data_IF_399514957291
#
_entry.id   IF_399514957291
#
_cell.length_a   1.000
_cell.length_b   1.000
_cell.length_c   1.000
_cell.angle_alpha   90.00
_cell.angle_beta   90.00
_cell.angle_gamma   90.00
#
_symmetry.space_group_name_H-M   'P 1'
#
loop_
_entity.id
_entity.type
_entity.pdbx_description
1 polymer ?
#
# COMPACT_ATOMS: atom_id res chain seq x y z
N UNK A 1 -16.58 74.88 8.93
CA UNK A 1 -15.80 74.04 9.37
C UNK A 1 -16.32 72.35 9.92
N UNK A 2 -17.26 72.20 9.25
CA UNK A 2 -18.23 70.70 9.64
C UNK A 2 -18.53 70.20 8.44
N UNK A 3 -17.76 69.97 7.79
CA UNK A 3 -18.21 68.41 6.18
C UNK A 3 -16.67 68.00 5.89
N UNK A 4 -15.23 67.70 7.00
CA UNK A 4 -14.18 66.90 6.75
C UNK A 4 -13.94 65.83 7.82
N UNK A 5 -14.71 65.77 8.80
CA UNK A 5 -15.18 64.67 9.74
C UNK A 5 -15.64 63.46 9.72
N UNK A 6 -16.59 63.36 8.32
CA UNK A 6 -17.49 62.30 7.82
C UNK A 6 -16.63 61.12 6.69
N UNK A 7 -15.09 61.55 6.12
CA UNK A 7 -14.56 60.65 5.09
C UNK A 7 -13.28 59.94 5.92
N UNK A 8 -13.08 59.63 7.12
CA UNK A 8 -12.13 59.56 7.53
C UNK A 8 -12.60 57.87 8.49
N UNK A 9 -13.85 57.84 8.67
CA UNK A 9 -14.68 56.71 8.80
C UNK A 9 -14.93 55.95 8.54
N UNK A 10 -14.83 55.89 7.05
CA UNK A 10 -15.49 54.95 5.99
C UNK A 10 -14.22 54.42 5.35
N UNK A 11 -13.26 54.79 5.69
CA UNK A 11 -11.67 54.03 5.10
C UNK A 11 -11.44 53.09 5.95
N UNK A 12 -11.81 53.11 7.52
CA UNK A 12 -10.85 52.16 8.07
C UNK A 12 -12.30 50.14 8.48
N UNK A 13 -13.04 50.72 7.53
CA UNK A 13 -14.05 49.03 7.67
C UNK A 13 -14.18 48.33 6.18
N UNK A 14 -13.05 49.07 5.43
CA UNK A 14 -12.50 47.64 4.31
C UNK A 14 -11.35 46.91 4.13
N UNK A 15 -11.23 47.08 5.64
CA UNK A 15 -9.55 45.74 5.75
C UNK A 15 -9.55 44.99 6.56
N UNK A 16 -11.40 44.50 6.84
CA UNK A 16 -11.42 42.93 6.95
C UNK A 16 -11.76 41.81 5.55
N UNK A 17 -11.27 41.82 4.12
CA UNK A 17 -11.23 41.33 3.64
C UNK A 17 -10.46 39.98 3.99
N UNK A 18 -10.75 39.29 5.19
CA UNK A 18 -10.55 37.66 5.15
C UNK A 18 -10.05 37.39 3.79
N UNK A 19 -8.35 37.39 3.96
CA UNK A 19 -7.78 36.80 2.70
C UNK A 19 -8.06 35.43 3.11
N UNK A 20 -9.01 34.53 2.47
CA UNK A 20 -9.06 33.41 2.25
C UNK A 20 -8.46 32.86 1.27
N UNK A 21 -7.10 32.03 1.85
CA UNK A 21 -6.32 31.70 0.65
C UNK A 21 -7.28 30.07 -0.08
N UNK A 22 -6.49 30.38 -1.31
CA UNK A 22 -7.22 29.84 -2.10
C UNK A 22 -6.46 28.59 -1.96
N UNK A 23 -8.16 27.03 -1.31
CA UNK A 23 -7.98 25.61 -1.31
C UNK A 23 -6.41 25.28 -2.22
N UNK A 24 -5.80 24.68 -1.23
CA UNK A 24 -4.88 24.13 -1.79
C UNK A 24 -5.07 22.22 -2.12
N UNK A 25 -5.01 22.09 -3.24
CA UNK A 25 -5.21 20.60 -3.53
C UNK A 25 -3.98 19.61 -3.63
N UNK A 26 -4.14 18.58 -2.39
CA UNK A 26 -2.74 17.72 -2.11
C UNK A 26 -3.54 16.63 -2.92
N UNK A 27 -2.85 15.83 -4.03
CA UNK A 27 -2.69 15.38 -4.64
C UNK A 27 -1.88 13.76 -3.95
N UNK A 28 -2.60 12.34 -3.75
CA UNK A 28 -2.11 10.94 -3.77
C UNK A 28 -2.18 10.28 -4.34
N UNK A 29 -1.20 9.91 -4.92
CA UNK A 29 -1.02 8.46 -5.86
C UNK A 29 -0.97 7.67 -5.12
N UNK A 30 -2.30 7.02 -5.54
CA UNK A 30 -2.71 5.72 -4.89
C UNK A 30 -3.27 4.51 -5.70
N UNK A 31 -2.45 2.94 -5.64
CA UNK A 31 -3.63 2.21 -6.29
C UNK A 31 -4.82 2.07 -5.38
N UNK A 32 -5.64 1.37 -6.30
CA UNK A 32 -7.02 0.44 -6.41
C UNK A 32 -7.20 -0.80 -4.86
N UNK A 33 -6.56 -0.43 -3.83
CA UNK A 33 -6.00 -1.61 -2.87
C UNK A 33 -5.66 -0.74 -1.63
N UNK A 34 -5.37 -1.93 -0.80
CA UNK A 34 -5.56 -1.92 0.86
C UNK A 34 -4.82 -0.06 1.39
N UNK A 35 -3.94 0.40 0.80
CA UNK A 35 -3.27 2.04 1.12
C UNK A 35 -4.83 2.79 0.73
N UNK A 36 -5.44 2.84 -0.22
CA UNK A 36 -6.09 4.10 -0.39
C UNK A 36 -7.31 3.54 0.59
N UNK A 37 -7.89 3.52 1.81
CA UNK A 37 -8.64 3.14 1.87
C UNK A 37 -9.20 4.08 3.07
N UNK A 38 -7.81 4.11 3.89
CA UNK A 38 -7.81 5.74 4.70
C UNK A 38 -8.09 6.98 3.86
N UNK A 39 -6.92 6.79 3.02
CA UNK A 39 -7.25 7.87 1.88
C UNK A 39 -8.33 8.73 1.56
N UNK A 40 -9.43 7.94 1.65
CA UNK A 40 -11.15 7.54 1.18
C UNK A 40 -11.65 8.46 2.42
N UNK A 41 -11.21 7.75 3.78
CA UNK A 41 -12.00 8.45 4.71
C UNK A 41 -11.38 10.25 5.09
N UNK A 42 -10.34 10.38 4.54
CA UNK A 42 -9.82 11.62 4.92
C UNK A 42 -10.43 12.37 3.71
N UNK A 43 -10.51 12.04 2.91
CA UNK A 43 -11.00 12.88 2.23
C UNK A 43 -12.89 13.25 2.22
N UNK A 44 -13.37 12.36 2.88
CA UNK A 44 -14.66 12.00 2.97
C UNK A 44 -14.95 13.13 4.82
N UNK A 45 -14.28 12.83 5.01
CA UNK A 45 -14.08 13.95 6.55
C UNK A 45 -13.54 15.26 6.31
N UNK A 46 -12.63 15.90 5.54
CA UNK A 46 -11.98 17.11 5.13
C UNK A 46 -10.89 17.16 6.02
N UNK A 47 -10.03 15.75 6.10
CA UNK A 47 -8.99 15.57 7.77
C UNK A 47 -8.03 16.64 7.62
N UNK A 48 -7.81 17.00 6.83
CA UNK A 48 -6.30 18.26 6.15
C UNK A 48 -7.35 19.48 6.73
N UNK A 49 -8.36 19.60 7.07
CA UNK A 49 -9.03 21.07 7.25
C UNK A 49 -9.17 21.52 6.07
N UNK A 50 -9.94 22.85 6.38
CA UNK A 50 -10.76 23.81 5.15
C UNK A 50 -9.66 24.88 3.81
N UNK A 51 -8.36 24.38 4.40
CA UNK A 51 -6.86 24.78 3.91
C UNK A 51 -6.68 24.05 2.77
N UNK A 52 -6.94 22.62 2.87
CA UNK A 52 -6.61 21.69 2.32
C UNK A 52 -7.75 20.77 1.39
N UNK A 53 -7.58 20.19 0.15
CA UNK A 53 -8.68 19.51 -0.63
C UNK A 53 -7.57 17.85 -0.90
N UNK A 54 -7.90 17.06 -0.43
CA UNK A 54 -7.20 16.05 -0.82
C UNK A 54 -7.88 15.21 -2.36
N UNK A 55 -7.00 14.95 -3.47
CA UNK A 55 -7.41 14.39 -4.72
C UNK A 55 -6.89 13.22 -4.49
N UNK A 56 -7.33 12.05 -5.17
CA UNK A 56 -6.77 10.87 -5.55
C UNK A 56 -6.34 10.95 -7.28
N UNK A 57 -5.28 10.67 -7.43
CA UNK A 57 -4.36 10.21 -8.27
C UNK A 57 -4.42 8.33 -8.96
N UNK A 58 -5.03 7.70 -9.28
CA UNK A 58 -5.02 5.89 -9.37
C UNK A 58 -4.00 5.57 -10.46
N UNK A 59 -3.31 4.65 -9.87
CA UNK A 59 -2.00 4.11 -10.44
C UNK A 59 -2.56 2.37 -10.68
N UNK A 60 -2.02 1.75 -11.66
CA UNK A 60 -2.40 0.41 -11.51
C UNK A 60 -1.37 -0.56 -11.94
N UNK A 61 0.11 0.30 -11.67
CA UNK A 61 1.07 -0.37 -12.28
C UNK A 61 2.29 0.45 -11.56
N UNK A 62 3.61 -0.30 -11.25
CA UNK A 62 4.85 -0.14 -10.74
C UNK A 62 5.26 1.06 -11.83
N UNK A 63 5.50 0.61 -13.07
CA UNK A 63 5.78 1.21 -13.63
C UNK A 63 5.18 3.32 -13.61
N UNK A 64 3.90 3.06 -14.08
CA UNK A 64 2.83 4.15 -14.11
C UNK A 64 2.83 4.65 -12.22
N UNK A 65 3.32 4.04 -11.43
CA UNK A 65 3.27 4.83 -10.05
C UNK A 65 4.96 5.72 -10.10
N UNK A 66 6.06 5.27 -10.49
CA UNK A 66 7.53 5.59 -11.14
C UNK A 66 7.43 6.70 -11.63
N UNK A 67 6.66 6.83 -13.03
CA UNK A 67 6.37 7.75 -13.50
C UNK A 67 5.39 9.02 -12.91
N UNK A 68 4.49 8.96 -12.06
CA UNK A 68 4.15 9.79 -11.55
C UNK A 68 4.76 10.44 -10.09
N UNK A 69 5.78 9.80 -9.84
CA UNK A 69 6.87 10.04 -8.88
C UNK A 69 7.93 11.15 -8.99
N UNK A 70 8.20 10.49 -10.53
CA UNK A 70 9.27 11.49 -11.17
C UNK A 70 9.03 12.64 -11.48
N UNK A 71 7.56 12.79 -12.62
CA UNK A 71 6.58 13.77 -12.80
C UNK A 71 6.32 14.76 -11.66
N UNK A 72 6.17 14.29 -10.78
CA UNK A 72 6.03 15.32 -9.27
C UNK A 72 4.27 15.65 -9.58
N UNK A 73 3.70 14.67 -9.43
CA UNK A 73 2.73 14.52 -10.20
C UNK A 73 1.30 14.36 -9.24
N UNK A 74 2.08 14.34 -7.76
CA UNK A 74 1.52 13.98 -6.24
C UNK A 74 2.54 14.51 -5.42
N UNK A 75 1.81 14.78 -4.24
CA UNK A 75 2.73 14.81 -3.16
C UNK A 75 3.29 13.58 -2.16
N UNK A 76 1.84 12.86 -1.86
CA UNK A 76 2.00 11.50 -1.21
C UNK A 76 1.59 10.64 -2.05
N UNK A 77 2.21 9.15 -1.40
CA UNK A 77 2.01 8.40 -2.51
C UNK A 77 1.93 6.83 -1.55
N UNK A 78 0.97 6.01 -2.20
CA UNK A 78 1.22 4.60 -1.62
C UNK A 78 1.81 3.95 -2.40
N UNK A 79 3.47 3.24 -1.67
CA UNK A 79 4.00 2.55 -2.04
C UNK A 79 4.36 0.98 -1.61
N UNK A 80 4.33 -0.01 -2.78
CA UNK A 80 4.71 -1.05 -2.10
C UNK A 80 6.28 -0.91 -1.92
N UNK A 81 6.80 -1.55 -0.34
CA UNK A 81 7.37 -1.49 0.21
C UNK A 81 9.56 -1.53 -0.37
N UNK A 82 9.23 -2.69 -1.64
CA UNK A 82 10.76 -2.37 -2.62
C UNK A 82 10.53 -1.41 -3.12
N UNK A 83 9.40 -0.53 -3.82
CA UNK A 83 9.51 0.16 -4.87
C UNK A 83 10.09 1.78 -4.40
N UNK A 84 9.00 1.60 -3.15
CA UNK A 84 9.92 3.23 -2.89
C UNK A 84 11.72 3.02 -2.20
N UNK A 85 12.02 1.82 -1.78
CA UNK A 85 13.64 1.51 -1.46
C UNK A 85 14.31 1.37 -2.91
N UNK A 86 13.86 1.09 -4.12
CA UNK A 86 14.14 1.43 -4.88
C UNK A 86 14.39 2.66 -5.72
N UNK A 87 13.39 2.89 -5.45
CA UNK A 87 13.27 4.80 -5.90
C UNK A 87 14.43 5.59 -5.41
N UNK A 88 13.92 5.50 -3.49
CA UNK A 88 15.49 6.08 -2.79
C UNK A 88 16.65 5.72 -3.13
N UNK A 89 17.40 4.56 -3.49
CA UNK A 89 17.96 4.04 -3.64
C UNK A 89 18.72 4.82 -5.40
N UNK A 90 18.00 5.01 -6.14
CA UNK A 90 18.38 5.62 -7.23
C UNK A 90 18.63 6.76 -7.18
N UNK A 91 18.49 7.41 -6.23
CA UNK A 91 18.83 8.66 -5.67
C UNK A 91 17.71 9.76 -6.19
N UNK A 92 15.99 9.12 -6.12
CA UNK A 92 14.94 10.20 -6.03
C UNK A 92 14.79 10.40 -4.80
N UNK A 93 14.73 11.78 -4.34
CA UNK A 93 14.38 12.25 -3.04
C UNK A 93 12.66 11.96 -2.63
N UNK A 94 12.53 10.70 -1.91
CA UNK A 94 11.37 10.28 -1.13
C UNK A 94 11.42 9.78 0.10
N UNK A 95 10.49 10.26 0.94
CA UNK A 95 10.87 10.07 2.49
C UNK A 95 9.75 8.90 2.51
N UNK A 96 9.89 7.59 3.23
CA UNK A 96 8.92 7.09 3.55
C UNK A 96 8.31 6.97 5.18
N UNK A 97 6.81 7.14 5.45
CA UNK A 97 6.21 8.15 6.04
C UNK A 97 5.66 7.12 7.41
N UNK A 98 5.03 5.78 7.16
CA UNK A 98 4.43 4.22 7.46
C UNK A 98 4.69 3.55 6.81
N UNK A 99 4.27 2.33 7.46
CA UNK A 99 3.86 1.39 6.95
C UNK A 99 2.43 0.77 7.78
N UNK A 100 1.47 0.42 6.47
CA UNK A 100 0.39 0.36 6.89
C UNK A 100 -0.72 -0.83 6.36
N UNK A 101 0.17 -1.79 5.72
CA UNK A 101 -0.20 -3.00 5.06
C UNK A 101 1.03 -3.90 5.44
N UNK A 102 0.40 -5.15 6.05
CA UNK A 102 0.61 -6.17 6.35
C UNK A 102 0.42 -7.57 6.07
N UNK A 103 1.43 -8.68 5.81
CA UNK A 103 1.01 -9.97 5.74
C UNK A 103 -0.06 -10.11 4.60
N UNK A 104 -0.40 -9.29 3.63
CA UNK A 104 -1.90 -9.57 2.75
C UNK A 104 -1.95 -10.77 1.71
N UNK A 105 -0.35 -11.45 1.80
CA UNK A 105 -0.40 -12.91 0.98
C UNK A 105 -1.05 -14.01 1.22
N UNK A 106 -1.20 -14.65 0.44
CA UNK A 106 -1.87 -16.25 0.44
C UNK A 106 -1.52 -16.83 -0.88
N UNK A 107 -1.18 -18.32 -0.62
CA UNK A 107 -0.64 -19.58 -1.53
C UNK A 107 -2.58 -19.87 -1.45
N UNK A 108 -3.21 -19.85 -2.57
CA UNK A 108 -4.44 -20.16 -2.57
C UNK A 108 -4.60 -21.67 -3.87
N UNK A 109 -4.87 -22.68 -3.42
CA UNK A 109 -5.40 -24.18 -4.03
C UNK A 109 -6.82 -24.36 -4.44
N UNK A 110 -7.62 -25.00 -5.79
CA UNK A 110 -8.56 -25.59 -5.89
C UNK A 110 -7.88 -27.01 -6.03
N UNK A 111 -6.55 -27.49 -5.90
CA UNK A 111 -5.88 -28.93 -5.81
C UNK A 111 -6.47 -29.54 -4.48
N UNK A 112 -7.03 -30.43 -4.43
CA UNK A 112 -7.48 -30.92 -3.29
C UNK A 112 -6.16 -31.99 -2.07
N UNK A 113 -5.10 -31.92 -3.22
CA UNK A 113 -3.78 -32.74 -2.85
C UNK A 113 -2.67 -31.61 -2.18
N UNK A 114 -3.28 -30.32 -2.64
CA UNK A 114 -2.31 -29.11 -2.11
C UNK A 114 -2.81 -29.21 -0.90
N UNK A 115 -1.78 -29.36 0.85
CA UNK A 115 -2.19 -28.98 1.79
C UNK A 115 -0.80 -27.93 2.31
N UNK A 116 -0.07 -28.07 1.96
CA UNK A 116 1.23 -27.14 2.40
C UNK A 116 2.15 -26.99 1.03
N UNK A 117 3.32 -26.54 1.81
CA UNK A 117 4.23 -25.53 0.83
C UNK A 117 4.64 -26.64 -0.43
N UNK A 118 4.90 -28.30 0.46
CA UNK A 118 5.77 -29.20 0.14
C UNK A 118 4.77 -30.02 -0.86
N UNK A 119 3.50 -30.08 -0.49
CA UNK A 119 2.44 -30.89 -2.18
C UNK A 119 2.48 -29.77 -3.45
N UNK A 120 3.52 -28.99 -4.10
CA UNK A 120 3.71 -27.98 -4.79
C UNK A 120 4.64 -28.44 -5.91
N UNK A 121 5.22 -29.62 -5.17
CA UNK A 121 6.35 -30.65 -6.31
C UNK A 121 5.53 -31.44 -7.24
N UNK A 122 6.38 -30.98 -8.72
CA UNK A 122 5.79 -31.50 -9.27
C UNK A 122 4.45 -30.39 -10.42
N UNK A 123 3.89 -29.16 -9.99
CA UNK A 123 3.00 -28.75 -9.58
C UNK A 123 3.30 -27.40 -10.35
N UNK A 124 2.29 -26.29 -11.04
CA UNK A 124 2.22 -24.75 -11.43
C UNK A 124 1.39 -24.25 -10.31
N UNK A 125 2.55 -23.02 -10.48
CA UNK A 125 1.82 -22.13 -9.57
C UNK A 125 2.02 -20.73 -10.25
N UNK A 126 0.87 -20.24 -9.99
CA UNK A 126 0.89 -18.60 -10.80
C UNK A 126 0.72 -17.78 -9.66
N UNK A 127 2.33 -16.62 -9.29
CA UNK A 127 2.76 -15.70 -8.79
C UNK A 127 2.37 -14.54 -9.30
N UNK A 128 1.66 -13.62 -8.83
CA UNK A 128 0.90 -12.03 -9.28
C UNK A 128 2.85 -11.31 -9.28
N UNK A 129 2.94 -10.43 -10.11
CA UNK A 129 3.89 -9.13 -9.84
C UNK A 129 5.05 -9.64 -9.68
N UNK A 130 5.71 -10.81 -10.57
CA UNK A 130 7.11 -11.03 -10.67
C UNK A 130 8.64 -9.82 -10.17
N UNK A 131 9.12 -10.11 -9.31
CA UNK A 131 10.15 -9.40 -8.74
C UNK A 131 9.85 -8.53 -8.07
N UNK A 132 8.94 -9.16 -7.11
CA UNK A 132 7.99 -8.06 -5.88
C UNK A 132 8.38 -9.16 -4.61
N UNK A 133 7.70 -8.52 -3.51
CA UNK A 133 7.45 -9.05 -1.65
C UNK A 133 6.78 -10.20 -2.18
N UNK A 134 5.85 -10.37 -2.44
CA UNK A 134 4.92 -11.64 -2.64
C UNK A 134 6.11 -12.64 -3.65
N UNK A 135 6.90 -12.82 -4.28
CA UNK A 135 7.45 -13.31 -5.19
C UNK A 135 8.46 -13.81 -4.30
N UNK A 136 9.28 -13.28 -3.84
CA UNK A 136 10.59 -12.85 -3.06
C UNK A 136 9.99 -13.69 -2.52
N UNK A 137 9.35 -13.79 -1.16
CA UNK A 137 8.71 -14.45 0.43
C UNK A 137 8.17 -15.73 -0.81
N UNK A 138 7.57 -15.92 -1.47
CA UNK A 138 6.96 -17.42 -1.96
C UNK A 138 8.42 -18.34 -2.37
N UNK A 139 9.37 -17.58 -2.72
CA UNK A 139 10.91 -18.72 -2.80
C UNK A 139 11.29 -18.53 -1.94
N UNK A 140 11.59 -17.76 -0.89
CA UNK A 140 12.28 -18.18 0.28
C UNK A 140 11.37 -19.16 1.45
N UNK A 141 10.13 -19.65 1.11
CA UNK A 141 9.22 -20.45 1.87
C UNK A 141 9.49 -21.51 1.00
N UNK A 142 9.35 -21.97 -0.12
CA UNK A 142 9.75 -23.08 -0.96
C UNK A 142 11.13 -23.62 -0.82
N UNK A 143 12.11 -22.71 -0.73
CA UNK A 143 13.64 -22.63 -0.39
C UNK A 143 13.68 -23.40 1.13
N UNK A 144 12.85 -22.86 2.05
CA UNK A 144 12.72 -23.49 3.45
C UNK A 144 12.12 -24.96 3.28
N UNK A 145 11.66 -25.57 2.59
CA UNK A 145 11.14 -26.45 2.45
C UNK A 145 11.86 -27.37 1.27
N UNK A 146 13.58 -26.96 0.59
CA UNK A 146 13.84 -27.63 0.30
C UNK A 146 13.43 -27.65 -1.49
N UNK A 147 11.93 -27.10 -1.99
CA UNK A 147 11.55 -26.97 -3.37
C UNK A 147 12.52 -25.74 -4.08
N UNK A 148 12.59 -26.43 -5.33
CA UNK A 148 13.49 -25.13 -6.20
C UNK A 148 12.64 -25.39 -7.32
N UNK A 149 12.29 -23.78 -8.04
CA UNK A 149 11.83 -23.38 -9.40
C UNK A 149 12.39 -24.28 -10.71
N UNK A 150 11.81 -24.51 -11.18
CA UNK A 150 12.01 -25.66 -12.52
C UNK A 150 12.42 -26.47 -12.51
N UNK A 151 13.04 -27.20 -11.08
CA UNK A 151 13.32 -28.66 -10.72
C UNK A 151 12.39 -28.96 -9.72
N UNK A 152 11.76 -28.76 -9.07
CA UNK A 152 10.58 -29.01 -8.23
C UNK A 152 9.25 -28.66 -8.17
N UNK A 153 9.19 -27.42 -8.76
CA UNK A 153 7.99 -26.93 -9.75
C UNK A 153 7.98 -25.87 -10.57
N UNK A 154 6.88 -25.37 -11.48
CA UNK A 154 6.94 -24.66 -12.26
C UNK A 154 6.23 -23.01 -11.74
N UNK A 155 7.13 -22.03 -12.05
CA UNK A 155 6.31 -20.63 -11.64
C UNK A 155 5.97 -19.98 -13.14
N UNK A 156 4.88 -19.78 -12.86
CA UNK A 156 4.19 -18.77 -13.99
C UNK A 156 3.76 -17.24 -13.95
N UNK A 157 4.26 -16.36 -14.02
CA UNK A 157 4.43 -15.24 -13.69
C UNK A 157 3.74 -14.54 -15.43
N UNK A 158 2.40 -13.36 -14.97
CA UNK A 158 1.86 -12.64 -16.09
C UNK A 158 1.29 -11.63 -15.28
N UNK A 159 0.72 -10.34 -16.10
CA UNK A 159 0.41 -9.18 -15.53
C UNK A 159 -0.80 -9.75 -14.12
N UNK A 160 -1.12 -8.98 -13.19
CA UNK A 160 -1.73 -9.07 -12.04
C UNK A 160 -3.36 -9.35 -12.69
N UNK A 161 -3.75 -8.38 -13.72
CA UNK A 161 -5.05 -8.98 -14.33
C UNK A 161 -5.45 -10.01 -15.07
N UNK A 162 -4.11 -10.56 -15.80
CA UNK A 162 -4.14 -11.77 -16.36
C UNK A 162 -4.07 -12.83 -15.57
N UNK A 163 -3.55 -12.77 -14.51
CA UNK A 163 -3.19 -13.60 -13.23
C UNK A 163 -4.97 -14.18 -12.61
N UNK A 164 -5.12 -12.74 -12.11
CA UNK A 164 -6.88 -12.77 -11.47
C UNK A 164 -7.66 -13.71 -12.91
N UNK A 165 -7.62 -13.27 -13.88
CA UNK A 165 -9.02 -14.21 -14.75
C UNK A 165 -8.58 -15.43 -14.81
N UNK A 166 -6.94 -15.39 -14.70
CA UNK A 166 -6.83 -16.69 -15.15
C UNK A 166 -7.62 -17.81 -14.10
N UNK A 167 -6.81 -17.91 -12.42
CA UNK A 167 -7.30 -18.25 -11.74
C UNK A 167 -8.83 -18.11 -11.65
N UNK A 168 -9.63 -17.06 -11.34
CA UNK A 168 -11.49 -16.86 -11.25
C UNK A 168 -11.75 -17.59 -12.02
N UNK A 169 -11.34 -18.16 -13.46
CA UNK A 169 -11.72 -18.75 -14.28
C UNK A 169 -11.71 -20.44 -14.43
N UNK A 170 -10.71 -20.77 -13.07
CA UNK A 170 -10.24 -22.13 -12.52
C UNK A 170 -9.42 -22.46 -14.00
N UNK A 171 -8.55 -21.92 -14.62
CA UNK A 171 -7.74 -22.22 -15.13
C UNK A 171 -6.43 -22.56 -14.42
N UNK A 172 -6.30 -22.44 -13.57
CA UNK A 172 -5.01 -22.30 -12.76
C UNK A 172 -5.30 -23.31 -11.58
N UNK A 173 -4.72 -23.95 -11.05
CA UNK A 173 -4.93 -25.01 -9.43
C UNK A 173 -4.50 -24.12 -8.37
N UNK A 174 -3.35 -23.37 -8.40
CA UNK A 174 -2.21 -23.34 -7.40
C UNK A 174 -1.78 -21.69 -7.76
N UNK A 175 -2.16 -20.39 -6.80
CA UNK A 175 -1.55 -19.17 -7.38
C UNK A 175 -1.30 -18.28 -6.01
N UNK A 176 -0.30 -17.55 -6.32
CA UNK A 176 -0.20 -16.39 -5.16
C UNK A 176 -0.77 -15.28 -5.37
N UNK A 177 -1.37 -15.09 -4.45
CA UNK A 177 -2.77 -13.94 -4.68
C UNK A 177 -2.49 -13.09 -3.08
N UNK A 178 -3.22 -11.72 -3.05
CA UNK A 178 -2.77 -10.57 -2.20
C UNK A 178 -4.03 -10.04 -2.29
N UNK A 179 -4.68 -9.68 -0.80
CA UNK A 179 -5.92 -9.34 -0.84
C UNK A 179 -5.83 -8.04 -1.49
N UNK A 180 -7.41 -7.28 -1.84
CA UNK A 180 -8.65 -8.21 -1.65
C UNK A 180 -8.83 -9.34 -2.96
N UNK A 181 -7.68 -9.15 -3.40
CA UNK A 181 -7.96 -10.58 -5.14
C UNK A 181 -8.20 -11.47 -4.35
N UNK A 182 -7.81 -12.19 -3.36
CA UNK A 182 -7.74 -13.16 -2.69
C UNK A 182 -9.47 -13.28 -2.42
N UNK A 183 -10.01 -12.52 -1.51
CA UNK A 183 -11.16 -12.76 -1.01
C UNK A 183 -11.95 -12.69 -2.55
N UNK A 184 -11.42 -11.85 -3.87
CA UNK A 184 -12.68 -11.84 -4.88
C UNK A 184 -13.22 -13.19 -5.46
N UNK A 185 -11.42 -13.85 -5.44
CA UNK A 185 -11.48 -15.13 -6.05
C UNK A 185 -11.94 -16.06 -5.50
N UNK A 186 -11.97 -16.00 -3.76
CA UNK A 186 -12.50 -17.44 -3.34
C UNK A 186 -13.91 -17.01 -3.38
N UNK A 187 -15.02 -15.76 -3.31
CA UNK A 187 -15.96 -15.37 -3.68
C UNK A 187 -16.80 -15.87 -5.30
N UNK A 188 -15.79 -16.00 -6.01
CA UNK A 188 -16.08 -16.68 -7.44
C UNK A 188 -16.30 -17.45 -7.73
N UNK A 189 -15.21 -18.07 -6.82
CA UNK A 189 -14.77 -20.05 -7.29
C UNK A 189 -14.63 -20.21 -5.89
N UNK A 190 -15.89 -21.00 -5.10
CA UNK A 190 -15.50 -22.02 -3.84
C UNK A 190 -14.90 -22.60 -3.82
N UNK A 191 -14.46 -23.42 -5.16
CA UNK A 191 -13.54 -24.55 -5.00
C UNK A 191 -12.09 -24.09 -4.65
N UNK A 192 -11.50 -23.18 -4.32
CA UNK A 192 -10.51 -22.53 -3.78
C UNK A 192 -10.38 -22.07 -2.56
N UNK A 193 -9.27 -22.29 -2.03
CA UNK A 193 -8.95 -22.47 -0.68
C UNK A 193 -8.35 -21.30 -0.05
N UNK A 194 -7.75 -20.88 0.86
CA UNK A 194 -6.25 -20.52 1.38
C UNK A 194 -5.51 -21.77 2.07
N UNK A 195 -4.52 -22.13 1.46
CA UNK A 195 -3.75 -23.19 1.72
C UNK A 195 -2.67 -22.66 3.00
N UNK A 196 -1.85 -21.65 2.26
CA UNK A 196 -1.12 -21.01 3.39
C UNK A 196 -1.32 -19.70 3.35
N UNK A 197 -1.28 -18.85 4.48
CA UNK A 197 -1.11 -17.24 4.76
C UNK A 197 0.38 -17.20 5.12
N UNK A 198 0.75 -16.25 4.68
CA UNK A 198 2.47 -15.62 4.59
C UNK A 198 2.69 -15.05 5.78
N UNK A 199 1.88 -14.38 6.82
CA UNK A 199 1.77 -13.76 7.91
C UNK A 199 1.83 -14.75 8.76
N UNK A 200 0.98 -15.92 8.70
CA UNK A 200 0.94 -16.64 9.78
C UNK A 200 2.33 -18.00 9.29
N UNK A 201 2.82 -17.86 8.74
CA UNK A 201 3.88 -19.28 7.99
C UNK A 201 4.87 -18.26 8.32
N UNK A 202 4.92 -17.08 8.22
CA UNK A 202 6.28 -16.09 8.52
C UNK A 202 6.40 -15.96 10.33
N UNK A 203 5.47 -16.32 11.10
CA UNK A 203 5.07 -15.55 12.23
C UNK A 203 5.74 -17.31 12.70
N UNK A 204 5.56 -17.87 12.12
CA UNK A 204 5.84 -19.88 12.44
C UNK A 204 7.37 -20.41 12.25
N UNK A 205 8.19 -19.56 11.21
CA UNK A 205 9.58 -19.77 10.60
C UNK A 205 10.29 -18.83 11.57
N UNK A 206 9.74 -17.78 12.15
CA UNK A 206 10.59 -16.56 13.31
C UNK A 206 10.51 -17.20 14.58
N UNK A 207 9.38 -18.30 14.71
CA UNK A 207 9.00 -17.90 16.24
C UNK A 207 8.14 -17.38 17.03
N UNK A 208 8.22 -16.40 16.06
CA UNK A 208 7.07 -14.36 17.54
C UNK A 208 6.41 -14.16 16.53
N UNK A 209 5.80 -13.23 16.72
CA UNK A 209 4.44 -11.99 15.87
C UNK A 209 4.97 -11.36 15.17
N UNK A 210 6.11 -11.62 14.35
CA UNK A 210 6.51 -10.34 13.79
C UNK A 210 5.43 -10.34 12.21
N UNK A 211 5.75 -9.77 11.66
CA UNK A 211 4.44 -9.23 10.48
C UNK A 211 5.43 -8.70 9.31
N UNK A 212 4.90 -9.33 7.98
CA UNK A 212 5.73 -8.96 6.82
C UNK A 212 5.63 -7.62 6.15
N UNK A 213 5.81 -6.77 6.36
CA UNK A 213 5.66 -5.28 6.02
C UNK A 213 5.59 -5.70 4.43
N UNK A 214 4.26 -4.84 3.98
CA UNK A 214 3.68 -5.06 2.45
C UNK A 214 4.02 -3.68 1.96
N UNK A 215 3.41 -2.72 2.02
CA UNK A 215 3.11 -1.40 1.87
C UNK A 215 2.91 -0.16 2.59
N UNK A 216 3.01 1.50 2.40
CA UNK A 216 3.42 2.01 3.07
C UNK A 216 2.94 3.72 2.44
N UNK A 217 2.69 4.49 3.54
CA UNK A 217 2.56 5.90 2.60
C UNK A 217 3.85 6.43 2.52
N UNK A 218 4.62 7.49 1.43
CA UNK A 218 5.73 7.90 1.74
C UNK A 218 5.27 9.07 0.71
N UNK A 219 6.48 10.30 1.13
CA UNK A 219 5.98 11.98 0.31
C UNK A 219 7.24 12.27 -0.41
N UNK A 220 7.04 13.28 -1.51
CA UNK A 220 8.33 13.58 -1.79
C UNK A 220 9.39 14.45 -0.66
N UNK A 221 10.42 14.28 -1.32
CA UNK A 221 11.29 14.82 -0.07
C UNK A 221 11.24 16.11 -0.05
N UNK A 222 10.65 16.52 -1.18
CA UNK A 222 10.64 18.27 -1.40
C UNK A 222 9.56 18.86 -0.29
N UNK A 223 8.34 18.00 -0.20
CA UNK A 223 7.14 18.21 0.33
C UNK A 223 7.68 18.08 1.74
N UNK A 224 7.98 17.17 2.30
CA UNK A 224 8.77 16.61 3.43
C UNK A 224 9.74 17.93 4.09
N UNK A 225 10.57 18.56 3.29
CA UNK A 225 11.82 19.28 4.00
C UNK A 225 10.68 21.20 3.80
N UNK A 226 9.55 21.57 2.84
CA UNK A 226 9.25 22.38 2.82
C UNK A 226 7.83 22.81 3.88
N UNK A 227 7.18 21.92 3.82
CA UNK A 227 6.15 21.72 5.10
C UNK A 227 5.81 20.53 5.72
N UNK A 228 7.42 20.56 6.47
CA UNK A 228 6.95 18.99 7.46
C UNK A 228 5.50 19.11 8.31
N UNK A 229 5.00 20.02 8.55
CA UNK A 229 3.89 20.47 9.67
C UNK A 229 2.71 19.67 8.85
N UNK A 230 2.33 20.20 7.22
CA UNK A 230 1.28 19.42 6.72
C UNK A 230 2.04 18.04 6.56
N UNK A 231 3.15 17.42 6.39
CA UNK A 231 3.29 15.75 6.56
C UNK A 231 3.32 15.05 7.62
N UNK A 232 3.68 15.38 8.60
CA UNK A 232 2.81 15.03 9.94
C UNK A 232 1.70 15.08 10.02
N UNK A 233 0.58 16.09 10.18
CA UNK A 233 -0.64 16.19 9.76
C UNK A 233 -1.30 14.95 9.27
N UNK A 234 -0.84 14.82 8.08
CA UNK A 234 -1.15 13.81 7.22
C UNK A 234 -0.70 12.35 7.71
N UNK A 235 0.11 12.37 7.96
CA UNK A 235 0.39 10.74 8.62
C UNK A 235 -0.22 10.57 9.82
N UNK A 236 -0.69 11.57 10.91
CA UNK A 236 -1.39 10.85 11.90
C UNK A 236 -3.12 11.05 11.31
N UNK A 237 -3.12 12.21 10.54
CA UNK A 237 -4.89 11.84 10.08
C UNK A 237 -5.20 10.33 9.04
N UNK A 238 -4.46 10.00 8.41
CA UNK A 238 -4.03 8.66 8.09
C UNK A 238 -4.21 7.55 9.03
N UNK A 239 -3.40 7.86 10.02
CA UNK A 239 -3.27 6.71 11.31
C UNK A 239 -4.70 6.09 11.75
N UNK A 240 -5.41 7.87 11.74
CA UNK A 240 -6.90 7.84 12.59
C UNK A 240 -7.68 6.92 11.71
N UNK A 241 -7.70 7.52 10.39
CA UNK A 241 -8.37 7.25 9.25
C UNK A 241 -8.50 5.58 8.84
N UNK A 242 -7.22 5.02 9.25
CA UNK A 242 -6.93 3.62 9.14
C UNK A 242 -7.81 3.25 10.05
N UNK A 243 -7.40 3.15 11.17
CA UNK A 243 -8.01 2.38 12.85
C UNK A 243 -9.16 2.70 12.26
N UNK A 244 -10.60 3.74 11.60
CA UNK A 244 -11.59 3.76 11.38
C UNK A 244 -11.89 2.82 10.69
N UNK A 245 -11.23 2.88 9.38
CA UNK A 245 -11.78 1.58 8.14
C UNK A 245 -11.44 0.11 9.00
N UNK A 246 -10.67 0.09 9.85
CA UNK A 246 -10.75 -1.31 10.51
C UNK A 246 -12.10 -1.85 11.61
N UNK A 247 -12.80 -0.59 11.54
CA UNK A 247 -13.78 -0.49 12.55
C UNK A 247 -14.86 -0.59 11.70
N UNK A 248 -14.88 0.30 10.87
CA UNK A 248 -16.46 0.34 9.64
C UNK A 248 -16.10 -0.25 8.55
N UNK A 249 -16.11 -1.54 8.02
CA UNK A 249 -15.49 -2.09 7.38
C UNK A 249 -16.50 -2.38 6.00
N UNK A 250 -18.20 -2.08 6.46
CA UNK A 250 -19.19 -1.75 5.95
C UNK A 250 -19.23 -0.59 5.34
N UNK A 251 -18.83 0.36 5.98
CA UNK A 251 -18.57 1.99 5.55
C UNK A 251 -18.34 2.13 4.35
N UNK A 252 -16.72 1.64 4.80
CA UNK A 252 -15.83 2.11 4.04
C UNK A 252 -15.92 0.98 2.37
N UNK A 253 -16.69 0.14 2.80
CA UNK A 253 -16.91 -0.65 1.61
C UNK A 253 -17.46 0.40 0.29
N UNK A 254 -18.98 0.63 0.80
CA UNK A 254 -19.97 1.66 0.04
C UNK A 254 -19.22 2.91 0.02
N UNK A 255 -17.81 3.64 0.23
CA UNK A 255 -17.50 4.71 -0.06
C UNK A 255 -16.37 4.46 -1.26
N UNK A 256 -15.67 3.31 -0.95
CA UNK A 256 -14.89 2.45 -2.36
C UNK A 256 -15.66 2.40 -3.21
N UNK A 257 -16.65 2.14 -3.73
CA UNK A 257 -17.95 1.65 -4.47
C UNK A 257 -18.28 2.71 -4.89
N UNK A 258 -18.26 4.09 -4.18
CA UNK A 258 -18.73 5.48 -4.65
C UNK A 258 -17.62 5.60 -5.09
N UNK A 259 -16.46 6.29 -4.36
CA UNK A 259 -15.54 6.99 -5.39
C UNK A 259 -14.51 6.17 -6.26
N UNK A 260 -14.41 5.12 -6.29
CA UNK A 260 -13.29 4.49 -6.75
C UNK A 260 -13.99 2.56 -7.58
N UNK A 261 -15.02 2.60 -7.41
CA UNK A 261 -15.86 1.40 -8.67
C UNK A 261 -15.31 0.14 -8.14
N UNK A 262 -14.48 -0.22 -5.89
CA UNK A 262 -14.48 -1.09 -6.40
C UNK A 262 -15.71 -1.32 -5.21
N UNK A 263 -15.48 -3.09 -5.70
CA UNK A 263 -16.46 -4.02 -4.92
C UNK A 263 -16.75 -3.63 -3.47
N UNK A 264 -18.05 -3.01 -2.92
CA UNK A 264 -18.23 -2.95 -1.75
C UNK A 264 -18.13 -4.10 -0.81
N UNK A 265 -18.98 -5.08 -1.25
CA UNK A 265 -18.97 -6.44 -0.53
C UNK A 265 -18.04 -6.93 -0.44
N UNK A 266 -16.62 -6.89 -1.52
CA UNK A 266 -15.72 -7.55 -1.59
C UNK A 266 -14.59 -7.27 -0.54
N UNK A 267 -14.70 -5.88 -1.03
CA UNK A 267 -14.25 -4.79 0.54
C UNK A 267 -14.50 -4.93 2.10
N UNK A 268 -15.62 -4.96 2.09
CA UNK A 268 -16.31 -5.53 3.32
C UNK A 268 -15.75 -6.28 3.96
N UNK A 269 -15.66 -7.31 2.96
CA UNK A 269 -15.36 -8.98 3.65
C UNK A 269 -13.73 -8.75 3.94
N UNK A 270 -12.88 -8.46 2.96
CA UNK A 270 -11.63 -8.68 3.03
C UNK A 270 -10.78 -7.17 4.02
N UNK A 271 -11.54 -6.67 4.43
CA UNK A 271 -10.81 -5.48 5.57
C UNK A 271 -10.14 -6.35 7.09
N UNK A 272 -11.12 -7.61 7.33
CA UNK A 272 -10.41 -8.00 8.38
C UNK A 272 -9.05 -8.29 8.44
N UNK A 273 -8.86 -9.01 6.42
CA UNK A 273 -7.67 -9.85 5.88
C UNK A 273 -6.43 -8.81 5.78
N UNK A 274 -6.90 -7.30 5.34
CA UNK A 274 -6.00 -6.53 4.44
C UNK A 274 -4.88 -6.62 5.46
N UNK A 275 -4.57 -6.55 6.79
CA UNK A 275 -3.38 -6.88 7.74
C UNK A 275 -3.37 -5.46 8.06
N UNK A 276 -4.21 -4.65 7.86
CA UNK A 276 -4.47 -3.25 8.51
C UNK A 276 -3.77 -2.92 9.84
N UNK A 277 -2.47 -2.39 9.63
CA UNK A 277 -1.82 -1.87 11.17
C UNK A 277 -0.71 -0.55 10.53
N UNK A 278 -1.12 0.51 11.73
CA UNK A 278 0.13 2.02 11.27
C UNK A 278 1.23 1.15 11.96
N UNK A 279 2.09 1.51 11.41
CA UNK A 279 3.56 1.97 12.25
C UNK A 279 3.99 3.16 12.08
N UNK A 280 4.75 3.61 12.66
CA UNK A 280 5.69 5.16 11.94
C UNK A 280 6.69 4.92 11.01
N UNK A 281 7.63 5.27 10.90
CA UNK A 281 8.75 4.89 9.63
C UNK A 281 9.87 4.82 10.30
N UNK A 282 9.77 5.90 11.19
CA UNK A 282 10.98 5.58 12.37
C UNK A 282 11.07 4.23 13.44
N UNK A 283 9.97 3.84 13.66
CA UNK A 283 9.74 2.92 14.38
C UNK A 283 9.73 0.96 13.87
N UNK A 284 10.17 1.57 12.10
CA UNK A 284 9.89 -0.12 11.57
C UNK A 284 11.18 -0.38 10.95
N UNK A 285 12.58 0.05 11.11
CA UNK A 285 13.41 -0.10 11.05
C UNK A 285 14.13 -1.46 11.01
N UNK A 286 13.98 -1.85 12.02
CA UNK A 286 14.52 -3.18 12.72
C UNK A 286 13.95 -4.32 11.77
N UNK A 287 12.31 -4.24 11.58
CA UNK A 287 11.86 -4.86 10.59
C UNK A 287 11.74 -4.86 9.44
N UNK A 288 12.13 -3.85 8.62
CA UNK A 288 12.49 -3.75 7.48
C UNK A 288 13.88 -4.21 7.20
N UNK A 289 14.91 -4.29 8.28
CA UNK A 289 16.20 -5.03 8.22
C UNK A 289 16.29 -6.41 7.72
N UNK A 290 15.17 -6.87 8.52
CA UNK A 290 15.39 -8.77 7.99
C UNK A 290 14.26 -8.56 6.72
N UNK A 291 13.72 -7.57 6.39
CA UNK A 291 12.70 -7.87 4.95
C UNK A 291 13.90 -7.23 3.91
N UNK A 292 14.51 -6.62 3.83
CA UNK A 292 15.69 -6.39 2.73
C UNK A 292 16.52 -7.31 3.24
N UNK A 293 16.95 -8.48 4.22
CA UNK A 293 17.72 -9.54 3.55
C UNK A 293 16.99 -10.07 2.88
N UNK A 294 15.85 -10.32 2.83
CA UNK A 294 15.71 -11.70 1.90
C UNK A 294 15.26 -10.94 1.05
N UNK A 295 14.98 -9.73 0.11
CA UNK A 295 14.73 -8.94 -0.58
C UNK A 295 16.29 -9.34 -1.82
N UNK A 296 17.22 -8.78 -1.04
CA UNK A 296 18.84 -8.93 -1.27
C UNK A 296 19.23 -10.04 -1.79
N UNK A 297 18.63 -11.31 -0.44
CA UNK A 297 18.99 -12.35 -0.59
C UNK A 297 18.54 -13.37 -2.42
N UNK A 298 17.07 -12.88 -2.60
CA UNK A 298 16.00 -13.17 -3.33
C UNK A 298 16.94 -12.50 -4.96
N UNK A 299 16.60 -11.10 -4.83
CA UNK A 299 17.07 -10.13 -6.09
C UNK A 299 17.02 -8.93 -5.74
N UNK A 300 18.51 -8.65 -5.48
CA UNK A 300 19.07 -7.16 -5.00
C UNK A 300 18.55 -6.11 -5.71
N UNK A 301 17.89 -6.28 -7.11
CA UNK A 301 17.51 -5.20 -8.30
C UNK A 301 15.97 -5.17 -7.27
N UNK A 302 15.14 -5.59 -6.52
CA UNK A 302 14.27 -5.38 -6.15
C UNK A 302 13.99 -4.35 -5.36
N UNK A 303 14.84 -3.90 -4.68
CA UNK A 303 15.15 -2.99 -3.44
C UNK A 303 16.43 -1.67 -3.99
N UNK A 304 16.81 -1.45 -5.12
CA UNK A 304 17.47 -1.07 -6.18
C UNK A 304 19.19 -1.36 -5.90
N UNK A 305 19.67 -2.91 -5.12
CA UNK A 305 20.95 -3.40 -4.78
C UNK A 305 21.42 -3.17 -3.31
N UNK A 306 20.61 -2.50 -2.65
CA UNK A 306 21.24 -2.18 -1.14
C UNK A 306 20.29 -1.66 -0.30
N UNK A 307 20.32 -2.31 1.04
CA UNK A 307 19.34 -1.41 2.22
C UNK A 307 19.57 0.00 2.11
N UNK A 308 18.41 0.66 1.81
CA UNK A 308 18.14 2.12 2.37
C UNK A 308 18.93 2.69 3.58
N UNK A 309 19.34 3.99 3.60
CA UNK A 309 19.91 4.20 4.99
C UNK A 309 18.86 5.03 5.67
N UNK A 310 19.06 5.98 6.88
CA UNK A 310 18.31 6.75 8.09
C UNK A 310 17.73 7.58 7.16
N UNK A 311 18.02 7.84 6.31
CA UNK A 311 17.60 9.54 5.41
C UNK A 311 16.01 8.91 4.84
N UNK A 312 16.13 7.27 4.14
CA UNK A 312 14.92 7.37 3.34
C UNK A 312 13.53 7.33 4.74
N UNK A 313 13.34 7.80 5.69
CA UNK A 313 12.53 7.57 6.92
C UNK A 313 12.29 8.80 7.18
N UNK A 314 11.18 9.33 7.22
CA UNK A 314 10.54 10.31 8.22
C UNK A 314 10.49 10.38 9.28
N UNK A 315 11.32 11.33 9.75
CA UNK A 315 11.54 11.18 11.37
C UNK A 315 10.93 12.76 12.34
N UNK A 316 10.20 13.03 11.64
CA UNK A 316 9.53 14.60 12.25
C UNK A 316 8.34 14.06 12.89
#
# INVERSE_FOLDING_TARGET
MKKFKSLFLSLFLMLNMSIFGAEKTIYVGAPKAPPVLPVLRMIETNALGKDYKIDIKVWDSPEVLIAMVQGKEAQFFSFPIPVISKLYNKGLNVKLMNINTWGVTSLISKDPTVKSWRDLKGKTLYIVLKSSSPDAYTHYFLDKEGLKEKRDYNAVYANKAEIINIVAAGKADNAIMIEPDTTAILAKNPNFKIIVNFEEEWQKYKGDKSAIPTAGIGVLGEVAEKDPELVKKFNEEYAKALQWVKENPEEIGKLAKEKLGMDAEIIKKSVPKMGLNFVAAKDVKKILGEYYKIMLGYDPKIIGGKIPDENLYFNK
#
